data_IF_111380591713
#
_entry.id   IF_111380591713
#
_cell.length_a   1.000
_cell.length_b   1.000
_cell.length_c   1.000
_cell.angle_alpha   90.00
_cell.angle_beta   90.00
_cell.angle_gamma   90.00
#
_symmetry.space_group_name_H-M   'P 1'
#
loop_
_entity.id
_entity.type
_entity.pdbx_description
1 polymer ?
#
# COMPACT_ATOMS: atom_id res chain seq x y z
N UNK A 1 -20.27 -6.21 -22.39
CA UNK A 1 -19.53 -4.32 -22.60
C UNK A 1 -20.49 -3.64 -21.96
N UNK A 2 -21.09 -3.72 -21.17
CA UNK A 2 -22.63 -2.77 -21.04
C UNK A 2 -22.20 -2.15 -20.00
N UNK A 3 -21.62 -2.85 -18.84
CA UNK A 3 -21.81 -1.96 -17.53
C UNK A 3 -20.39 -1.63 -17.77
N UNK A 4 -18.72 -1.83 -18.30
CA UNK A 4 -17.55 -1.79 -18.14
C UNK A 4 -17.38 -0.40 -18.18
N UNK A 5 -17.88 0.44 -19.57
CA UNK A 5 -17.94 1.74 -19.53
C UNK A 5 -18.71 2.85 -18.91
N UNK A 6 -19.51 2.45 -17.95
CA UNK A 6 -20.17 3.24 -17.04
C UNK A 6 -19.21 3.36 -15.91
N UNK A 7 -18.49 2.01 -15.78
CA UNK A 7 -17.80 2.18 -14.19
C UNK A 7 -16.60 2.41 -14.76
N UNK A 8 -15.82 2.62 -15.81
CA UNK A 8 -14.63 3.49 -15.92
C UNK A 8 -14.98 4.60 -15.98
N UNK A 9 -15.99 5.04 -16.42
CA UNK A 9 -16.65 6.54 -16.31
C UNK A 9 -16.33 7.38 -15.31
N UNK A 10 -17.44 6.35 -13.87
CA UNK A 10 -17.03 6.50 -12.75
C UNK A 10 -15.69 7.16 -12.41
N UNK A 11 -14.64 5.96 -12.21
CA UNK A 11 -13.52 5.83 -11.32
C UNK A 11 -12.59 7.45 -12.41
N UNK A 12 -12.80 7.83 -13.85
CA UNK A 12 -12.01 8.61 -14.34
C UNK A 12 -12.57 10.21 -14.07
N UNK A 13 -13.91 10.08 -13.93
CA UNK A 13 -14.56 11.59 -12.94
C UNK A 13 -13.64 12.68 -12.75
N UNK A 14 -13.13 12.02 -11.92
CA UNK A 14 -12.25 12.74 -10.62
C UNK A 14 -11.29 13.82 -11.26
N UNK A 15 -10.63 13.77 -12.42
CA UNK A 15 -9.71 14.21 -13.21
C UNK A 15 -10.22 15.93 -13.46
N UNK A 16 -11.23 16.10 -13.38
CA UNK A 16 -11.57 17.39 -12.88
C UNK A 16 -12.84 17.98 -14.25
N UNK A 17 -13.75 18.88 -13.62
CA UNK A 17 -14.55 18.89 -15.03
C UNK A 17 -14.17 19.74 -15.86
N UNK A 18 -13.18 20.30 -16.23
CA UNK A 18 -12.55 21.30 -17.56
C UNK A 18 -11.77 19.92 -18.25
N UNK A 19 -10.98 19.59 -17.88
CA UNK A 19 -10.07 18.70 -18.13
C UNK A 19 -10.76 17.22 -18.73
N UNK A 20 -11.82 16.47 -17.75
CA UNK A 20 -12.55 15.99 -18.24
C UNK A 20 -13.22 15.77 -19.37
N UNK A 21 -13.66 17.00 -19.83
CA UNK A 21 -14.71 17.32 -21.19
C UNK A 21 -13.91 17.06 -22.04
N UNK A 22 -12.78 17.34 -22.00
CA UNK A 22 -11.61 17.18 -23.02
C UNK A 22 -10.79 15.23 -23.23
N UNK A 23 -10.83 15.21 -22.08
CA UNK A 23 -10.51 13.75 -21.96
C UNK A 23 -11.38 12.66 -22.00
N UNK A 24 -12.52 12.90 -21.82
CA UNK A 24 -13.76 11.84 -22.15
C UNK A 24 -13.71 10.99 -23.49
N UNK A 25 -14.16 11.95 -24.47
CA UNK A 25 -14.02 11.43 -25.49
C UNK A 25 -12.88 10.59 -26.09
N UNK A 26 -11.64 10.65 -25.29
CA UNK A 26 -10.34 10.25 -25.86
C UNK A 26 -10.25 8.66 -24.94
N UNK A 27 -10.33 8.90 -23.28
CA UNK A 27 -10.52 7.79 -22.57
C UNK A 27 -11.63 6.74 -22.66
N UNK A 28 -12.49 7.39 -23.21
CA UNK A 28 -13.69 6.58 -23.47
C UNK A 28 -13.98 5.68 -25.14
N UNK A 29 -13.03 5.81 -26.09
CA UNK A 29 -13.55 5.71 -27.28
C UNK A 29 -13.04 4.32 -27.01
N UNK A 30 -13.25 3.74 -28.73
CA UNK A 30 -13.41 2.08 -28.48
C UNK A 30 -11.91 2.01 -28.59
N UNK A 31 -10.95 2.52 -28.72
CA UNK A 31 -9.40 1.95 -28.75
C UNK A 31 -8.94 1.99 -26.97
N UNK A 32 -9.46 3.40 -26.23
CA UNK A 32 -8.92 3.30 -24.87
C UNK A 32 -9.50 1.99 -24.04
N UNK A 33 -11.04 1.63 -24.69
CA UNK A 33 -11.66 0.58 -23.86
C UNK A 33 -10.90 -0.42 -24.24
N UNK A 34 -10.52 -0.97 -25.39
CA UNK A 34 -9.71 -2.16 -25.21
C UNK A 34 -8.37 -2.18 -24.54
N UNK A 35 -7.86 -1.01 -24.44
CA UNK A 35 -6.51 -0.83 -24.03
C UNK A 35 -6.95 -1.34 -22.02
N UNK A 36 -8.30 -0.17 -21.62
CA UNK A 36 -8.51 -0.72 -20.41
C UNK A 36 -9.14 -2.28 -19.95
N UNK A 37 -9.43 -2.99 -20.89
CA UNK A 37 -10.06 -4.54 -21.33
C UNK A 37 -8.86 -5.34 -20.62
N UNK A 38 -7.62 -4.86 -21.73
CA UNK A 38 -6.58 -6.00 -21.40
C UNK A 38 -6.06 -5.17 -20.00
N UNK A 39 -5.67 -4.23 -19.38
CA UNK A 39 -5.23 -3.81 -18.14
C UNK A 39 -6.35 -4.17 -17.06
N UNK A 40 -7.42 -5.06 -17.61
CA UNK A 40 -8.33 -5.76 -16.09
C UNK A 40 -8.40 -7.38 -16.97
N UNK A 41 -7.37 -7.70 -18.11
CA UNK A 41 -7.38 -9.09 -18.34
C UNK A 41 -6.06 -9.46 -17.54
N UNK A 42 -6.35 -10.74 -16.31
CA UNK A 42 -5.02 -11.56 -15.99
C UNK A 42 -4.18 -12.46 -17.24
N UNK A 43 -2.98 -12.82 -17.16
CA UNK A 43 -2.20 -13.64 -17.95
C UNK A 43 -2.85 -14.94 -17.97
N UNK A 44 -3.49 -15.68 -16.98
CA UNK A 44 -4.31 -17.03 -17.00
C UNK A 44 -5.15 -16.75 -18.18
N UNK A 45 -6.20 -15.91 -18.01
CA UNK A 45 -6.78 -15.57 -19.63
C UNK A 45 -6.79 -15.11 -20.30
N UNK A 46 -5.48 -14.36 -20.68
CA UNK A 46 -4.76 -13.96 -22.10
C UNK A 46 -3.39 -13.88 -21.59
N UNK A 47 -2.69 -15.03 -22.05
CA UNK A 47 -0.73 -14.66 -21.57
C UNK A 47 -0.38 -13.42 -22.79
N UNK A 48 -0.68 -12.95 -23.93
CA UNK A 48 -0.43 -11.86 -24.54
C UNK A 48 -1.22 -10.41 -24.27
N UNK A 49 -2.36 -10.42 -23.91
CA UNK A 49 -3.22 -9.17 -24.01
C UNK A 49 -3.24 -9.12 -22.80
N UNK A 50 -2.81 -8.94 -21.59
CA UNK A 50 -2.69 -8.74 -20.18
C UNK A 50 -2.20 -7.95 -19.79
N UNK A 51 -2.58 -7.26 -18.29
CA UNK A 51 -2.12 -6.38 -17.80
C UNK A 51 -0.51 -6.19 -17.60
N UNK A 52 0.31 -6.72 -17.47
CA UNK A 52 1.53 -7.06 -16.69
C UNK A 52 2.38 -5.59 -17.25
N UNK A 53 2.35 -4.59 -18.76
CA UNK A 53 3.06 -4.24 -18.69
C UNK A 53 2.34 -2.68 -18.18
N UNK A 54 1.18 -2.49 -18.35
CA UNK A 54 0.51 -1.09 -17.79
C UNK A 54 0.36 -0.80 -15.84
N UNK A 55 0.63 -2.59 -15.09
CA UNK A 55 0.84 -2.57 -14.03
C UNK A 55 2.34 -1.83 -13.55
N UNK A 56 3.35 -2.39 -14.54
CA UNK A 56 4.67 -1.91 -13.93
C UNK A 56 4.18 0.01 -14.20
N UNK A 57 3.95 0.37 -14.82
CA UNK A 57 3.86 2.02 -14.90
C UNK A 57 3.05 2.17 -13.91
N UNK A 58 1.66 1.23 -13.55
CA UNK A 58 0.80 1.95 -12.46
C UNK A 58 1.70 1.99 -11.08
N UNK A 59 2.42 1.08 -10.78
CA UNK A 59 3.28 0.76 -9.60
C UNK A 59 4.16 2.07 -8.86
N UNK A 60 4.90 2.29 -10.64
CA UNK A 60 5.85 4.00 -10.36
C UNK A 60 4.86 4.73 -10.05
N UNK A 61 3.79 4.78 -10.96
CA UNK A 61 2.68 6.10 -10.63
C UNK A 61 2.37 6.39 -9.26
N UNK A 62 1.59 5.12 -8.70
CA UNK A 62 1.13 4.57 -7.31
C UNK A 62 2.15 5.24 -6.53
N UNK A 63 3.13 4.67 -6.34
CA UNK A 63 4.23 5.12 -5.65
C UNK A 63 4.63 6.34 -5.51
N UNK A 64 4.95 6.95 -6.65
CA UNK A 64 5.28 8.02 -6.89
C UNK A 64 4.29 9.28 -6.02
N UNK A 65 2.87 9.07 -6.50
CA UNK A 65 1.45 9.70 -5.66
C UNK A 65 1.76 9.38 -4.43
N UNK A 66 1.90 8.23 -3.42
CA UNK A 66 1.76 8.01 -1.90
C UNK A 66 2.87 9.46 -1.83
N UNK A 67 4.24 8.98 -2.38
CA UNK A 67 4.85 10.32 -1.19
C UNK A 67 4.70 11.46 -1.48
N UNK A 68 4.03 12.05 -2.58
CA UNK A 68 3.85 13.60 -3.06
C UNK A 68 2.76 14.29 -1.95
N UNK A 69 1.39 12.92 -2.05
CA UNK A 69 -0.03 12.96 -1.40
C UNK A 69 0.26 13.12 0.10
N UNK A 70 1.06 12.02 0.83
CA UNK A 70 1.13 12.11 2.26
C UNK A 70 2.34 13.72 2.64
N UNK A 71 3.36 13.70 1.86
CA UNK A 71 3.88 15.13 1.87
C UNK A 71 2.77 16.32 2.04
N UNK A 72 2.20 16.35 1.20
CA UNK A 72 1.11 17.46 0.78
C UNK A 72 0.14 17.67 1.97
N UNK A 73 -0.59 16.75 2.20
CA UNK A 73 -1.85 16.39 3.40
C UNK A 73 -1.04 16.50 4.60
N UNK A 74 0.12 16.21 5.28
CA UNK A 74 0.91 16.61 6.75
C UNK A 74 2.09 17.16 6.10
N UNK A 75 1.76 18.69 5.62
CA UNK A 75 2.36 19.85 5.77
C UNK A 75 2.02 20.73 6.85
N UNK A 76 3.24 21.44 8.00
CA UNK A 76 2.71 21.44 8.95
C UNK A 76 2.18 23.01 8.85
N UNK A 77 1.50 23.93 10.16
CA UNK A 77 1.15 25.00 9.97
C UNK A 77 1.84 25.88 9.54
N UNK A 78 3.61 25.73 9.54
CA UNK A 78 4.40 26.58 9.46
C UNK A 78 5.17 26.48 7.59
N UNK A 79 4.30 25.84 7.01
CA UNK A 79 4.74 25.40 5.65
C UNK A 79 5.99 24.32 5.80
N UNK A 80 6.16 23.80 6.43
CA UNK A 80 7.33 22.83 6.86
C UNK A 80 7.13 21.78 6.44
N UNK A 81 7.09 20.97 5.41
CA UNK A 81 6.77 19.67 4.91
C UNK A 81 7.50 18.57 5.24
N UNK A 82 6.71 17.29 5.79
CA UNK A 82 7.60 15.95 6.56
C UNK A 82 8.97 15.91 5.82
N UNK A 83 9.22 16.28 4.59
CA UNK A 83 10.31 16.28 4.04
C UNK A 83 11.47 16.68 4.63
N UNK A 84 11.44 18.00 5.60
CA UNK A 84 12.50 18.58 6.24
C UNK A 84 13.19 17.72 7.75
N UNK A 85 12.27 17.24 7.88
CA UNK A 85 13.19 16.17 8.96
C UNK A 85 13.65 14.63 8.69
N UNK A 86 14.21 14.29 9.37
CA UNK A 86 14.88 12.17 9.20
C UNK A 86 13.81 12.00 9.59
N UNK A 87 13.11 12.12 10.82
CA UNK A 87 11.66 11.10 10.79
C UNK A 87 10.29 11.74 10.00
N UNK A 88 10.07 12.90 9.75
CA UNK A 88 9.39 12.76 8.42
C UNK A 88 9.60 11.69 7.41
N UNK A 89 10.34 11.96 6.79
CA UNK A 89 11.15 11.14 5.80
C UNK A 89 10.74 9.63 6.15
N UNK A 90 11.52 9.15 7.40
CA UNK A 90 10.47 8.00 7.99
C UNK A 90 9.37 7.60 7.87
N UNK A 91 8.14 8.71 7.89
CA UNK A 91 7.30 8.38 8.06
C UNK A 91 6.42 8.90 6.94
N UNK A 92 6.90 9.49 6.18
CA UNK A 92 6.50 9.33 4.61
C UNK A 92 6.63 7.86 3.97
N UNK A 93 8.09 7.41 4.22
CA UNK A 93 8.47 5.86 3.86
C UNK A 93 7.64 4.84 4.75
N UNK A 94 7.04 5.06 5.78
CA UNK A 94 6.34 3.78 6.11
C UNK A 94 4.68 4.35 5.62
N UNK A 95 4.11 5.12 5.62
CA UNK A 95 3.48 5.43 4.88
C UNK A 95 3.13 4.95 3.88
N UNK A 96 3.86 5.50 2.63
CA UNK A 96 4.31 4.53 1.40
C UNK A 96 4.02 2.99 1.52
N UNK A 97 4.36 2.43 2.46
CA UNK A 97 4.63 1.10 2.52
C UNK A 97 3.55 0.21 3.05
N UNK A 98 2.77 1.18 4.09
CA UNK A 98 1.53 0.80 4.44
C UNK A 98 0.41 0.87 2.96
N UNK A 99 0.08 1.94 2.72
CA UNK A 99 -1.07 2.57 1.78
C UNK A 99 -0.43 2.32 0.03
N UNK A 100 0.50 1.36 0.04
CA UNK A 100 0.92 1.67 -1.12
C UNK A 100 1.30 -0.44 -1.41
N UNK A 101 0.89 -1.34 0.11
CA UNK A 101 0.90 -2.42 0.12
C UNK A 101 -0.28 -3.26 -0.47
N UNK A 102 -0.01 -4.47 -1.12
CA UNK A 102 -0.65 -5.13 -1.90
C UNK A 102 -2.08 -5.80 -0.89
N UNK A 103 -2.13 -5.58 0.43
CA UNK A 103 -3.39 -5.81 0.90
C UNK A 103 -4.65 -4.14 1.11
N UNK A 104 -3.76 -3.49 1.35
CA UNK A 104 -4.42 -2.37 1.19
C UNK A 104 -4.82 -2.10 -0.37
N UNK A 105 -3.90 -2.07 -1.49
CA UNK A 105 -4.54 -1.95 -2.81
C UNK A 105 -5.44 -2.54 -3.29
N UNK A 106 -5.57 -4.11 -2.82
CA UNK A 106 -6.28 -5.04 -3.37
C UNK A 106 -7.97 -4.76 -2.48
N UNK A 107 -7.71 -4.14 -1.48
CA UNK A 107 -8.87 -3.92 -0.75
C UNK A 107 -9.54 -2.50 -1.32
N UNK A 108 -9.03 -1.65 -1.32
CA UNK A 108 -9.42 -0.47 -2.16
C UNK A 108 -10.05 -0.84 -3.75
N UNK A 109 -9.35 -1.36 -4.16
CA UNK A 109 -9.65 -2.14 -6.18
C UNK A 109 -11.03 -2.79 -5.35
N UNK A 110 -11.15 -3.55 -4.30
CA UNK A 110 -12.50 -4.60 -4.55
C UNK A 110 -13.20 -3.47 -4.23
N UNK A 111 -13.35 -2.62 -3.14
CA UNK A 111 -14.62 -1.76 -2.50
C UNK A 111 -14.96 -0.69 -3.66
N UNK A 112 -14.20 -0.55 -4.82
CA UNK A 112 -14.50 -0.07 -5.83
C UNK A 112 -14.90 -0.38 -7.53
N UNK A 113 -15.06 -1.96 -7.09
CA UNK A 113 -15.83 -3.09 -7.76
C UNK A 113 -15.24 -3.70 -9.32
N UNK A 114 -13.61 -3.24 -8.64
CA UNK A 114 -12.89 -3.59 -9.89
C UNK A 114 -12.94 -5.26 -10.19
N UNK A 115 -13.06 -5.86 -9.33
CA UNK A 115 -13.25 -7.31 -9.53
C UNK A 115 -14.33 -7.96 -10.54
N UNK A 116 -15.68 -7.20 -10.74
CA UNK A 116 -16.63 -7.47 -11.36
C UNK A 116 -16.32 -7.20 -12.80
N UNK A 117 -15.18 -6.85 -13.25
CA UNK A 117 -15.04 -6.20 -14.18
C UNK A 117 -12.98 -7.42 -14.47
N UNK A 118 -12.74 -7.77 -13.84
CA UNK A 118 -11.41 -8.50 -13.80
C UNK A 118 -11.64 -9.75 -14.92
N UNK A 119 -11.08 -10.07 -15.66
CA UNK A 119 -11.07 -11.23 -16.92
C UNK A 119 -9.77 -12.34 -16.54
N UNK A 120 -10.30 -13.16 -15.64
CA UNK A 120 -9.33 -14.24 -15.06
C UNK A 120 -10.00 -15.76 -15.32
N UNK A 121 -9.24 -16.62 -15.37
CA UNK A 121 -9.40 -17.97 -15.72
C UNK A 121 -10.12 -18.80 -14.64
N UNK A 122 -11.35 -19.78 -14.95
CA UNK A 122 -11.84 -20.10 -13.59
C UNK A 122 -10.99 -21.02 -13.15
N UNK A 123 -9.84 -21.44 -13.71
CA UNK A 123 -8.42 -22.35 -12.71
C UNK A 123 -7.71 -21.27 -11.36
N UNK A 124 -7.71 -20.09 -11.91
CA UNK A 124 -7.19 -19.11 -10.98
C UNK A 124 -8.03 -19.04 -9.68
N UNK A 125 -7.85 -19.68 -8.59
CA UNK A 125 -8.18 -20.06 -7.39
C UNK A 125 -8.52 -18.68 -6.77
N UNK A 126 -9.30 -18.57 -5.53
CA UNK A 126 -10.21 -17.45 -4.80
C UNK A 126 -8.28 -16.73 -3.90
N UNK A 127 -7.61 -17.70 -3.86
CA UNK A 127 -6.07 -17.38 -3.06
C UNK A 127 -5.61 -16.50 -4.05
N UNK A 128 -5.32 -16.31 -5.06
CA UNK A 128 -4.72 -15.34 -6.04
C UNK A 128 -5.27 -13.95 -6.37
N UNK A 129 -6.98 -13.85 -5.79
CA UNK A 129 -7.69 -12.63 -6.02
C UNK A 129 -6.91 -11.62 -5.43
N UNK A 130 -6.18 -11.17 -3.98
CA UNK A 130 -5.74 -10.17 -3.72
C UNK A 130 -4.72 -9.69 -4.64
N UNK A 131 -3.90 -10.48 -5.09
CA UNK A 131 -2.46 -10.07 -5.81
C UNK A 131 -3.21 -9.68 -7.11
N UNK A 132 -4.24 -10.63 -7.81
CA UNK A 132 -4.61 -10.02 -9.19
C UNK A 132 -5.42 -8.51 -9.15
N UNK A 133 -6.23 -7.86 -7.71
CA UNK A 133 -7.00 -7.06 -7.43
C UNK A 133 -5.72 -5.59 -7.73
N UNK A 134 -4.70 -5.68 -6.96
CA UNK A 134 -3.24 -4.78 -6.90
C UNK A 134 -3.28 -5.15 -7.93
N UNK A 135 -2.87 -5.78 -9.01
CA UNK A 135 -1.76 -5.69 -10.57
C UNK A 135 -3.07 -4.86 -10.94
N UNK A 136 -4.37 -5.11 -11.04
CA UNK A 136 -5.12 -4.52 -12.06
C UNK A 136 -5.51 -3.57 -11.54
N UNK A 137 -5.08 -2.86 -10.15
CA UNK A 137 -5.64 -1.52 -9.37
C UNK A 137 -4.58 -0.58 -10.63
N UNK A 138 -3.30 -1.12 -10.50
CA UNK A 138 -1.85 -0.31 -10.70
C UNK A 138 -2.13 -0.33 -12.39
N UNK A 139 -2.33 -1.42 -13.20
CA UNK A 139 -2.88 -1.26 -14.25
C UNK A 139 -3.82 -0.58 -14.97
N UNK A 140 -4.93 0.15 -14.39
CA UNK A 140 -5.95 0.65 -14.62
C UNK A 140 -4.90 2.13 -14.44
N UNK A 141 -4.38 2.59 -13.32
CA UNK A 141 -3.75 4.06 -13.37
C UNK A 141 -2.75 4.00 -14.66
N UNK A 142 -1.78 3.17 -14.57
CA UNK A 142 -0.79 2.92 -15.51
C UNK A 142 -1.14 3.23 -17.03
N UNK A 143 -2.35 2.48 -17.63
CA UNK A 143 -3.24 2.57 -18.71
C UNK A 143 -3.70 3.77 -18.78
N UNK A 144 -3.89 4.52 -17.84
CA UNK A 144 -4.93 5.97 -17.99
C UNK A 144 -3.80 6.97 -18.16
N UNK A 145 -2.61 6.82 -17.65
CA UNK A 145 -1.43 7.65 -17.52
C UNK A 145 -0.79 7.26 -19.21
N UNK A 146 -0.84 6.19 -19.51
CA UNK A 146 -0.31 5.71 -20.99
C UNK A 146 -1.25 6.56 -21.75
N UNK A 147 -2.62 6.42 -22.20
CA UNK A 147 -3.31 7.00 -22.94
C UNK A 147 -3.25 8.49 -23.04
N UNK A 148 -3.08 8.98 -22.15
CA UNK A 148 -3.13 10.42 -21.93
C UNK A 148 -1.70 10.85 -22.14
N UNK A 149 -0.98 10.40 -21.73
CA UNK A 149 0.62 10.65 -22.02
C UNK A 149 0.90 10.97 -23.99
N UNK A 150 0.21 9.73 -24.06
CA UNK A 150 0.61 9.34 -25.85
C UNK A 150 -0.32 10.40 -27.10
N UNK A 151 -1.91 10.91 -26.07
CA UNK A 151 -1.98 11.45 -26.52
C UNK A 151 -1.39 12.88 -26.81
N UNK A 152 -1.01 13.10 -25.80
CA UNK A 152 0.06 14.61 -25.90
C UNK A 152 1.19 14.43 -26.65
N UNK A 153 1.89 13.56 -26.38
CA UNK A 153 3.12 13.24 -26.92
C UNK A 153 3.05 13.72 -28.62
N UNK A 154 2.57 13.64 -29.48
CA UNK A 154 2.06 13.74 -30.79
C UNK A 154 2.05 14.90 -31.30
N UNK A 155 1.90 16.01 -29.96
CA UNK A 155 1.62 17.63 -30.58
C UNK A 155 2.79 17.85 -29.89
N UNK A 156 3.49 17.64 -28.58
CA UNK A 156 4.47 18.78 -27.76
C UNK A 156 5.37 17.77 -27.54
N UNK A 157 5.61 16.61 -27.40
CA UNK A 157 6.58 15.81 -26.47
C UNK A 157 6.70 15.87 -25.18
N UNK A 158 5.44 16.05 -24.35
CA UNK A 158 4.89 16.49 -23.35
C UNK A 158 4.55 15.07 -22.71
N UNK A 159 5.03 14.80 -21.53
CA UNK A 159 5.29 13.86 -20.50
C UNK A 159 5.12 14.24 -19.28
N UNK A 160 3.91 13.36 -18.54
CA UNK A 160 3.72 13.81 -17.29
C UNK A 160 2.01 14.82 -17.04
N UNK A 161 1.59 14.87 -18.49
CA UNK A 161 -0.32 15.22 -18.03
C UNK A 161 -1.02 14.03 -17.75
N UNK A 162 -0.73 13.28 -17.83
CA UNK A 162 -1.18 11.62 -17.29
C UNK A 162 -0.90 11.33 -16.03
N UNK A 163 0.32 11.76 -15.72
CA UNK A 163 0.36 11.53 -14.10
C UNK A 163 -0.24 12.76 -13.34
N UNK A 164 -0.28 14.00 -14.17
CA UNK A 164 -1.00 14.77 -13.35
C UNK A 164 -2.84 14.48 -13.07
N UNK A 165 -2.83 13.72 -13.78
CA UNK A 165 -4.81 13.48 -14.29
C UNK A 165 -5.13 11.99 -13.18
N UNK A 166 -4.07 11.38 -13.15
CA UNK A 166 -3.70 9.87 -12.56
C UNK A 166 -3.88 10.39 -10.98
N UNK A 167 -2.67 11.17 -10.62
CA UNK A 167 -2.83 12.26 -9.67
C UNK A 167 -4.58 12.20 -8.66
N UNK A 168 -4.92 13.07 -9.46
CA UNK A 168 -6.30 13.66 -9.51
C UNK A 168 -7.22 12.32 -9.01
N UNK A 169 -7.09 11.57 -9.96
CA UNK A 169 -7.66 9.89 -9.10
C UNK A 169 -7.64 9.47 -7.81
N UNK A 170 -6.45 9.25 -7.86
CA UNK A 170 -6.09 8.70 -6.66
C UNK A 170 -6.14 9.59 -5.62
N UNK A 171 -6.11 10.51 -5.69
CA UNK A 171 -6.59 11.97 -4.56
C UNK A 171 -7.61 11.51 -3.98
N UNK A 172 -8.60 11.51 -4.72
CA UNK A 172 -10.31 11.41 -4.47
C UNK A 172 -10.13 9.86 -3.69
N UNK A 173 -9.73 8.77 -4.35
CA UNK A 173 -9.91 7.71 -3.67
C UNK A 173 -8.98 7.54 -2.03
N UNK A 174 -7.89 8.45 -2.04
CA UNK A 174 -7.45 8.46 -0.85
C UNK A 174 -8.08 9.48 0.49
N UNK A 175 -8.31 10.56 -0.31
CA UNK A 175 -9.21 11.78 0.31
C UNK A 175 -10.26 11.05 0.88
N UNK A 176 -11.07 9.65 0.80
CA UNK A 176 -12.61 9.19 1.12
C UNK A 176 -11.78 8.38 2.58
N UNK A 177 -10.90 7.96 2.32
CA UNK A 177 -9.93 7.24 3.38
C UNK A 177 -9.59 7.95 4.82
N UNK A 178 -9.38 7.49 5.95
CA UNK A 178 -8.73 8.33 7.20
C UNK A 178 -7.59 7.42 7.22
N UNK A 179 -6.52 8.28 7.35
CA UNK A 179 -5.30 8.27 7.22
C UNK A 179 -4.91 8.26 8.60
N UNK A 180 -4.38 6.27 8.91
CA UNK A 180 -4.13 5.77 10.17
C UNK A 180 -2.33 6.47 10.45
N UNK A 181 -2.37 7.68 10.98
CA UNK A 181 -0.72 7.85 11.52
C UNK A 181 -0.75 7.40 13.05
N UNK A 182 -1.37 6.37 13.67
CA UNK A 182 -0.58 6.01 14.93
C UNK A 182 0.54 5.15 14.49
N UNK A 183 1.69 5.40 15.95
CA UNK A 183 2.68 4.88 16.25
C UNK A 183 2.34 3.27 15.42
N UNK A 184 1.76 2.72 16.44
CA UNK A 184 1.51 1.38 16.02
C UNK A 184 0.68 1.02 14.99
N UNK A 185 0.27 1.56 14.24
CA UNK A 185 -0.17 1.51 12.46
C UNK A 185 1.81 1.79 11.85
N UNK A 186 2.33 2.61 12.00
CA UNK A 186 3.00 2.83 11.03
C UNK A 186 4.11 2.00 11.58
N UNK A 187 4.65 1.53 12.78
CA UNK A 187 6.04 0.71 12.93
C UNK A 187 5.21 -0.86 13.40
N UNK A 188 5.26 -1.68 12.57
CA UNK A 188 5.17 -2.76 12.84
C UNK A 188 5.33 -3.38 13.72
N UNK A 189 5.23 -4.56 14.68
CA UNK A 189 5.00 -5.14 15.80
C UNK A 189 6.57 -5.59 15.98
N UNK A 190 7.22 -6.10 14.67
CA UNK A 190 8.44 -6.74 14.73
C UNK A 190 9.68 -5.92 15.27
N UNK A 191 9.29 -4.24 14.38
CA UNK A 191 10.21 -3.21 14.14
C UNK A 191 9.88 -3.36 16.43
N UNK A 192 8.69 -2.86 16.02
CA UNK A 192 8.93 -2.11 17.78
C UNK A 192 8.79 -3.58 18.60
N UNK A 193 9.50 -4.41 18.48
CA UNK A 193 10.02 -5.24 19.61
C UNK A 193 11.22 -5.49 19.48
N UNK A 194 11.84 -5.34 17.88
CA UNK A 194 13.12 -5.23 17.82
C UNK A 194 13.27 -3.91 18.71
N UNK A 195 13.29 -2.83 18.92
CA UNK A 195 13.64 -1.40 19.03
C UNK A 195 13.58 -1.70 20.75
N UNK A 196 12.45 -2.74 21.33
CA UNK A 196 12.72 -2.43 22.45
C UNK A 196 13.67 -3.29 23.30
N UNK A 197 14.14 -4.67 22.35
CA UNK A 197 15.22 -5.29 22.69
C UNK A 197 16.59 -4.37 22.25
N UNK A 198 16.90 -3.73 21.94
CA UNK A 198 17.82 -2.87 21.97
C UNK A 198 17.80 -1.47 22.78
N UNK A 199 16.57 -1.58 23.30
CA UNK A 199 16.56 -0.38 24.62
C UNK A 199 16.96 -1.33 26.08
N UNK A 200 16.51 -2.58 25.71
CA UNK A 200 16.72 -3.19 27.18
C UNK A 200 17.75 -4.32 26.86
N UNK A 201 18.74 -3.75 26.44
CA UNK A 201 20.02 -4.98 25.25
C UNK A 201 20.71 -5.99 26.44
N UNK A 202 20.69 -5.42 27.76
CA UNK A 202 21.40 -6.09 28.64
C UNK A 202 20.67 -6.71 29.60
N UNK A 203 19.32 -6.32 29.75
CA UNK A 203 18.57 -7.54 30.73
C UNK A 203 17.51 -8.30 29.72
N UNK A 204 17.02 -7.78 28.35
CA UNK A 204 16.83 -9.24 27.68
C UNK A 204 17.05 -10.16 26.57
N UNK A 205 18.53 -9.57 26.32
CA UNK A 205 19.75 -10.06 25.74
C UNK A 205 19.30 -9.77 24.08
N UNK A 206 19.40 -10.70 23.49
CA UNK A 206 19.39 -11.15 21.70
C UNK A 206 17.06 -11.69 21.43
N UNK A 207 16.86 -10.87 20.31
CA UNK A 207 15.66 -11.20 20.14
C UNK A 207 15.46 -12.30 19.40
N UNK A 208 14.93 -13.69 19.56
CA UNK A 208 15.09 -14.75 18.48
C UNK A 208 13.70 -15.17 18.06
N UNK A 209 13.54 -15.35 16.78
CA UNK A 209 12.53 -15.35 15.98
C UNK A 209 12.65 -17.26 15.35
N UNK A 210 12.16 -17.89 15.93
CA UNK A 210 12.10 -19.62 15.31
C UNK A 210 10.79 -20.26 14.29
N UNK A 211 10.95 -20.32 12.69
CA UNK A 211 10.14 -20.82 12.61
C UNK A 211 9.86 -22.17 12.27
N UNK A 212 8.43 -22.68 12.42
CA UNK A 212 8.28 -24.03 11.87
C UNK A 212 7.16 -23.72 11.04
N UNK A 213 7.00 -24.74 10.27
CA UNK A 213 6.02 -25.41 9.60
C UNK A 213 5.31 -26.67 10.05
N UNK A 214 4.35 -26.49 10.65
CA UNK A 214 2.71 -27.76 10.61
C UNK A 214 1.86 -27.53 9.24
N UNK A 215 2.16 -28.17 8.87
CA UNK A 215 1.26 -28.67 7.55
C UNK A 215 0.98 -26.99 6.81
N UNK A 216 0.18 -26.70 6.85
CA UNK A 216 -0.59 -25.37 6.27
C UNK A 216 0.03 -24.07 6.97
N UNK A 217 -0.22 -24.64 8.32
CA UNK A 217 0.40 -23.39 9.36
C UNK A 217 1.95 -22.94 9.32
N UNK A 218 1.92 -21.81 9.58
CA UNK A 218 3.39 -21.38 9.84
C UNK A 218 3.44 -20.78 11.25
N UNK A 219 3.95 -21.08 12.42
CA UNK A 219 4.27 -20.79 13.50
C UNK A 219 5.63 -20.21 13.79
N UNK A 220 5.53 -19.13 14.69
CA UNK A 220 6.21 -18.32 14.98
C UNK A 220 7.12 -18.56 16.49
N UNK A 221 7.66 -18.95 16.78
CA UNK A 221 7.95 -18.90 18.28
C UNK A 221 9.20 -17.27 18.69
N UNK A 222 9.21 -16.73 19.86
CA UNK A 222 9.39 -15.59 19.84
C UNK A 222 10.50 -16.10 21.22
N UNK A 223 11.59 -16.09 21.10
CA UNK A 223 12.51 -16.15 22.51
C UNK A 223 13.57 -14.96 22.61
N UNK A 224 13.98 -14.70 23.72
CA UNK A 224 15.30 -13.97 24.01
C UNK A 224 16.56 -14.73 24.76
N UNK A 225 17.45 -14.51 24.47
CA UNK A 225 19.05 -14.72 24.21
C UNK A 225 20.00 -13.87 24.93
N UNK A 226 20.03 -14.75 26.63
CA UNK A 226 21.31 -13.95 26.97
C UNK A 226 22.00 -14.98 27.32
N UNK A 227 23.56 -14.68 26.71
CA UNK A 227 24.47 -15.28 26.66
C UNK A 227 24.30 -16.93 26.01
N UNK A 228 24.28 -18.07 26.65
CA UNK A 228 24.11 -19.20 26.07
C UNK A 228 22.73 -19.82 26.25
N UNK A 229 21.84 -19.05 26.87
CA UNK A 229 20.64 -19.10 27.52
C UNK A 229 19.73 -18.40 26.38
N UNK A 230 18.81 -19.49 26.44
CA UNK A 230 17.19 -19.18 25.36
C UNK A 230 16.41 -19.33 26.29
N UNK A 231 15.58 -18.43 26.38
CA UNK A 231 14.49 -18.40 27.41
C UNK A 231 13.55 -18.11 26.19
N UNK A 232 12.10 -18.37 26.29
CA UNK A 232 10.77 -18.57 25.50
C UNK A 232 9.95 -17.71 26.25
N UNK A 233 9.44 -16.59 25.35
CA UNK A 233 8.04 -15.68 25.45
C UNK A 233 6.99 -15.87 25.33
N UNK A 234 6.48 -16.46 23.69
CA UNK A 234 5.33 -16.65 23.11
C UNK A 234 5.55 -17.18 21.73
N UNK A 235 4.19 -17.71 21.60
CA UNK A 235 4.03 -18.32 20.30
C UNK A 235 3.33 -18.08 19.31
N UNK A 236 2.68 -17.90 18.24
CA UNK A 236 1.95 -17.56 16.73
C UNK A 236 1.74 -18.45 16.52
N UNK A 237 0.32 -18.70 15.26
CA UNK A 237 0.26 -19.18 14.15
C UNK A 237 -0.77 -18.45 13.13
N UNK A 238 -0.44 -18.79 11.84
CA UNK A 238 -1.19 -18.25 10.39
C UNK A 238 -1.35 -19.61 9.88
N UNK A 239 -2.87 -19.66 9.02
CA UNK A 239 -2.76 -20.35 8.30
C UNK A 239 -2.70 -19.60 6.62
N UNK A 240 -2.58 -18.53 6.96
CA UNK A 240 -2.41 -16.77 5.81
C UNK A 240 -0.90 -17.16 5.23
N UNK A 241 -0.46 -17.10 6.21
CA UNK A 241 1.55 -16.74 5.92
C UNK A 241 2.15 -16.58 7.30
N UNK A 242 3.43 -16.96 6.65
CA UNK A 242 4.03 -16.62 7.58
C UNK A 242 4.66 -14.95 8.39
N UNK A 243 4.33 -14.32 7.32
CA UNK A 243 4.43 -12.46 8.25
C UNK A 243 3.71 -12.25 8.38
N UNK A 244 2.03 -12.95 8.93
CA UNK A 244 1.38 -12.26 9.80
C UNK A 244 1.88 -13.42 11.44
N UNK A 245 1.72 -14.48 11.71
CA UNK A 245 2.10 -15.12 12.59
C UNK A 245 3.51 -14.17 13.03
N UNK A 246 4.64 -14.09 12.32
CA UNK A 246 5.60 -13.23 12.71
C UNK A 246 5.13 -11.69 13.94
N UNK A 247 4.35 -11.20 12.60
CA UNK A 247 3.38 -9.90 13.59
C UNK A 247 2.65 -9.98 14.79
N UNK A 248 1.65 -10.88 14.83
CA UNK A 248 0.57 -11.71 16.06
C UNK A 248 1.67 -12.21 17.30
N UNK A 249 2.81 -12.98 16.52
CA UNK A 249 3.96 -13.21 17.87
C UNK A 249 4.77 -12.30 18.56
N UNK A 250 4.82 -11.14 17.90
CA UNK A 250 5.58 -10.11 17.96
C UNK A 250 4.80 -9.07 18.58
N UNK A 251 3.59 -9.01 18.33
CA UNK A 251 2.65 -8.17 19.59
C UNK A 251 2.46 -8.79 20.89
N UNK A 252 1.91 -10.07 20.76
CA UNK A 252 1.92 -11.12 22.05
C UNK A 252 3.33 -10.99 22.97
N UNK A 253 4.66 -10.51 22.42
CA UNK A 253 5.45 -10.82 23.13
C UNK A 253 6.01 -9.29 23.74
N UNK A 254 5.24 -8.23 22.90
CA UNK A 254 5.35 -6.70 23.34
C UNK A 254 4.33 -6.84 24.33
N UNK A 255 3.08 -7.14 24.94
CA UNK A 255 2.11 -7.22 25.54
C UNK A 255 3.02 -7.72 27.13
N UNK A 256 3.57 -9.00 26.77
CA UNK A 256 3.88 -10.21 28.05
C UNK A 256 5.40 -8.93 28.19
N UNK A 257 6.47 -8.83 28.02
CA UNK A 257 7.37 -7.64 28.08
C UNK A 257 7.07 -6.40 28.94
N UNK A 258 5.84 -5.66 27.95
CA UNK A 258 5.22 -4.93 28.66
C UNK A 258 4.61 -4.80 30.39
N UNK A 259 4.02 -6.40 31.06
CA UNK A 259 3.45 -6.76 31.88
C UNK A 259 5.02 -6.54 33.12
N UNK A 260 5.82 -7.38 32.19
CA UNK A 260 7.57 -7.29 33.10
C UNK A 260 8.39 -5.90 33.53
N UNK A 261 7.65 -4.82 32.96
CA UNK A 261 8.12 -4.00 32.79
C UNK A 261 9.17 -3.22 32.30
N UNK A 262 9.54 -3.93 31.19
CA UNK A 262 9.76 -3.47 29.73
C UNK A 262 8.95 -2.45 28.32
N UNK A 263 8.74 -1.28 28.97
CA UNK A 263 8.52 -0.11 27.83
C UNK A 263 9.39 0.47 27.10
N UNK A 264 8.49 0.71 25.81
CA UNK A 264 9.20 1.79 25.53
C UNK A 264 8.04 3.26 24.96
N UNK A 265 8.78 4.09 25.58
CA UNK A 265 7.62 5.36 24.88
C UNK A 265 7.82 5.82 23.39
N UNK A 266 6.27 6.12 22.88
CA UNK A 266 6.07 7.02 21.67
C UNK A 266 7.78 7.85 21.92
N UNK A 267 8.41 8.30 20.72
CA UNK A 267 8.90 9.40 20.84
C UNK A 267 8.84 10.93 20.99
N UNK A 268 9.15 11.31 21.33
CA UNK A 268 8.60 12.88 21.96
C UNK A 268 8.20 13.96 20.15
N UNK A 269 9.45 13.43 19.51
CA UNK A 269 9.45 13.74 18.49
C UNK A 269 8.33 13.61 17.30
N UNK A 270 7.88 12.39 17.36
CA UNK A 270 6.47 11.57 16.54
C UNK A 270 5.23 11.90 17.41
N UNK A 271 5.62 12.42 18.56
CA UNK A 271 4.82 12.96 19.39
C UNK A 271 3.91 14.33 18.61
N UNK A 272 5.10 14.95 18.50
CA UNK A 272 5.12 16.20 18.27
C UNK A 272 4.90 16.78 17.02
N UNK A 273 5.66 15.60 16.02
CA UNK A 273 5.26 15.82 14.61
C UNK A 273 3.65 15.74 14.33
N UNK A 274 2.89 14.65 15.06
CA UNK A 274 1.44 14.57 14.75
C UNK A 274 0.92 15.25 15.63
N UNK A 275 1.23 15.82 16.65
CA UNK A 275 -0.09 16.73 17.72
C UNK A 275 -0.11 17.79 16.97
N UNK A 276 0.91 18.34 15.98
CA UNK A 276 0.54 19.86 14.98
C UNK A 276 -0.38 18.91 13.91
N UNK A 277 -0.36 17.85 13.38
CA UNK A 277 -1.04 17.53 12.04
C UNK A 277 -2.57 17.47 12.39
N UNK A 278 -3.38 17.16 13.97
CA UNK A 278 -4.73 16.97 14.57
C UNK A 278 -4.81 18.22 14.27
N UNK A 279 -4.68 19.16 14.52
CA UNK A 279 -5.10 20.52 15.10
C UNK A 279 -5.70 21.18 13.26
N UNK A 280 -5.61 20.25 12.39
CA UNK A 280 -6.70 21.13 11.24
C UNK A 280 -7.63 20.37 10.51
#
# INVERSE_FOLDING_TARGET
>A
MDSFKPFLKKLLEPIGSHLWKQLEPILLDEHSLQLYQKAFTHVSFDPVNNYEVYEQLGDITVNKFLVWYFHNRFTTVNGVGLFNSPLGVKVVARLRIKYGSKQFLSDLADRLGFWEHARVAEVVSIGKRMSILEDIFEAFIGVTEFIIDRRFQADSHTVGIGYMCCYKILQQFFDSIGIDTSYEALFDAKTRCKELFDLYKEDLGNLLFEYEKLGQNSVVKVYRQIGNEKIFICSSSSLVNKALAEQQASEQALVILNRQGFTKDIPNEYRQLFSQLLVN
#
